data_IF_263913425801
#
_entry.id   IF_263913425801
#
_cell.length_a   1.000
_cell.length_b   1.000
_cell.length_c   1.000
_cell.angle_alpha   90.00
_cell.angle_beta   90.00
_cell.angle_gamma   90.00
#
_symmetry.space_group_name_H-M   'P 1'
#
loop_
_entity.id
_entity.type
_entity.pdbx_description
1 polymer ?
#
# COMPACT_ATOMS: atom_id res chain seq x y z
N UNK A 1 -11.64 2.41 16.38
CA UNK A 1 -12.06 1.41 15.32
C UNK A 1 -11.72 2.23 14.41
N UNK A 2 -11.08 2.15 13.39
CA UNK A 2 -10.79 2.94 11.80
C UNK A 2 -11.71 1.90 10.72
N UNK A 3 -11.86 2.91 9.92
CA UNK A 3 -12.56 1.75 8.90
C UNK A 3 -12.27 2.60 7.35
N UNK A 4 -12.47 1.91 6.14
CA UNK A 4 -12.04 2.25 4.52
C UNK A 4 -13.51 2.14 3.66
N UNK A 5 -13.16 3.22 3.22
CA UNK A 5 -14.20 3.34 1.80
C UNK A 5 -13.37 3.84 0.25
N UNK A 6 -14.08 2.93 -0.48
CA UNK A 6 -13.18 3.68 -1.57
C UNK A 6 -13.32 5.27 -1.87
N UNK A 7 -11.94 5.56 -2.65
CA UNK A 7 -12.27 6.79 -3.12
C UNK A 7 -13.30 7.28 -4.43
N UNK A 8 -13.86 8.51 -4.58
CA UNK A 8 -14.25 8.75 -5.56
C UNK A 8 -14.43 8.42 -6.84
N UNK A 9 -13.03 8.12 -7.37
CA UNK A 9 -12.62 7.99 -8.40
C UNK A 9 -12.00 6.34 -8.52
N UNK A 10 -12.19 6.04 -6.99
CA UNK A 10 -12.04 4.41 -6.81
C UNK A 10 -10.10 4.37 -7.34
N UNK A 11 -9.50 5.40 -7.47
CA UNK A 11 -7.72 5.42 -7.53
C UNK A 11 -7.05 4.52 -6.36
N UNK A 12 -7.92 4.64 -5.62
CA UNK A 12 -7.96 4.04 -3.77
C UNK A 12 -8.59 4.15 -2.87
N UNK A 13 -8.59 3.90 -1.67
CA UNK A 13 -9.34 4.35 -0.79
C UNK A 13 -8.63 5.21 0.08
N UNK A 14 -9.86 6.04 0.79
CA UNK A 14 -9.64 6.46 2.11
C UNK A 14 -9.74 6.09 3.61
N UNK A 15 -9.04 5.91 4.58
CA UNK A 15 -8.68 5.86 5.59
C UNK A 15 -9.36 6.60 6.37
N UNK A 16 -10.18 6.43 7.46
CA UNK A 16 -10.62 7.13 8.63
C UNK A 16 -10.62 6.72 10.04
N UNK A 17 -10.20 7.16 10.70
CA UNK A 17 -10.37 6.88 12.14
C UNK A 17 -10.54 8.60 13.59
N UNK A 18 -10.80 8.10 14.48
CA UNK A 18 -10.73 9.16 15.82
C UNK A 18 -8.59 9.55 15.49
N UNK A 19 -8.12 10.67 16.24
CA UNK A 19 -6.85 10.72 16.51
C UNK A 19 -6.59 9.36 17.03
N UNK A 20 -6.75 8.87 17.94
CA UNK A 20 -6.41 7.72 19.07
C UNK A 20 -6.26 6.22 18.14
N UNK A 21 -7.72 6.47 17.21
CA UNK A 21 -7.74 5.38 16.43
C UNK A 21 -6.24 4.87 15.13
N UNK A 22 -6.01 6.06 14.61
CA UNK A 22 -5.09 6.21 13.77
C UNK A 22 -3.61 6.41 14.13
N UNK A 23 -3.64 6.73 15.92
CA UNK A 23 -2.12 6.97 16.52
C UNK A 23 -1.77 5.48 16.77
N UNK A 24 -2.96 4.69 17.43
CA UNK A 24 -2.72 3.29 17.82
C UNK A 24 -2.48 2.42 16.68
N UNK A 25 -2.78 2.40 15.30
CA UNK A 25 -2.45 1.87 13.76
C UNK A 25 -0.99 2.32 13.73
N UNK A 26 -0.86 3.69 13.78
CA UNK A 26 0.47 3.86 13.81
C UNK A 26 1.35 3.02 14.30
N UNK A 27 1.56 3.06 15.47
CA UNK A 27 2.37 2.52 16.50
C UNK A 27 2.23 0.79 16.64
N UNK A 28 1.47 0.24 16.14
CA UNK A 28 1.22 -1.04 15.80
C UNK A 28 2.29 -1.63 14.69
N UNK A 29 2.11 -0.71 13.69
CA UNK A 29 2.59 -1.22 12.49
C UNK A 29 4.31 -0.57 12.21
N UNK A 30 4.48 0.83 13.05
CA UNK A 30 5.87 0.79 13.17
C UNK A 30 6.98 0.63 13.37
N UNK A 31 6.59 -1.10 13.95
CA UNK A 31 7.65 -1.80 14.85
C UNK A 31 8.06 -2.10 13.33
N UNK A 32 7.30 -2.51 12.61
CA UNK A 32 7.89 -3.30 11.24
C UNK A 32 8.98 -2.31 10.05
N UNK A 33 9.28 -1.25 10.40
CA UNK A 33 10.43 -0.31 9.80
C UNK A 33 10.78 0.17 11.00
N UNK A 34 11.86 0.34 10.83
CA UNK A 34 12.48 1.21 11.60
C UNK A 34 13.18 0.14 12.98
N UNK A 35 13.70 -1.24 12.99
CA UNK A 35 13.75 -2.00 14.07
C UNK A 35 15.46 -2.43 13.63
N UNK A 36 16.42 -1.57 14.74
CA UNK A 36 17.68 -1.64 14.53
C UNK A 36 18.17 -2.87 15.20
N UNK A 37 17.15 -4.07 15.96
CA UNK A 37 17.58 -5.24 15.97
C UNK A 37 17.65 -6.17 14.64
N UNK A 38 17.27 -6.08 13.84
CA UNK A 38 17.00 -6.52 12.36
C UNK A 38 17.80 -5.75 11.00
N UNK A 39 18.47 -4.69 11.55
CA UNK A 39 19.17 -4.38 10.57
C UNK A 39 20.06 -4.83 10.04
N UNK A 40 20.30 -5.79 9.38
CA UNK A 40 21.14 -6.58 8.51
C UNK A 40 21.40 -5.37 7.69
N UNK A 41 23.02 -5.05 7.10
CA UNK A 41 24.10 -4.32 6.62
C UNK A 41 23.33 -3.80 5.20
N UNK A 42 22.11 -4.66 4.50
CA UNK A 42 21.21 -4.12 3.29
C UNK A 42 20.82 -2.81 3.82
N UNK A 43 21.24 -2.06 2.99
CA UNK A 43 20.37 -1.14 2.79
C UNK A 43 18.72 -0.84 3.07
N UNK A 44 18.49 -0.24 3.82
CA UNK A 44 16.61 -0.21 3.82
C UNK A 44 15.92 -0.88 3.49
N UNK A 45 15.56 -2.14 3.27
CA UNK A 45 14.90 -3.41 2.22
C UNK A 45 13.38 -2.58 1.87
N UNK A 46 13.26 -2.92 0.50
CA UNK A 46 11.34 -2.15 -0.35
C UNK A 46 10.64 -2.92 0.84
N UNK A 47 10.40 -3.80 1.62
CA UNK A 47 9.29 -3.63 2.46
C UNK A 47 9.43 -2.65 3.39
N UNK A 48 10.47 -1.92 4.19
CA UNK A 48 10.54 -1.20 5.32
C UNK A 48 9.91 0.82 3.81
N UNK A 49 10.61 0.89 3.13
CA UNK A 49 9.84 1.74 2.52
C UNK A 49 8.78 1.69 1.82
N UNK A 50 7.84 0.85 1.87
CA UNK A 50 6.21 0.85 1.32
C UNK A 50 5.69 1.04 2.95
N UNK A 51 6.11 0.47 3.78
CA UNK A 51 5.54 -0.07 5.41
C UNK A 51 5.54 1.94 5.20
N UNK A 52 7.02 2.32 5.59
CA UNK A 52 7.44 3.81 5.91
C UNK A 52 6.28 4.78 5.17
N UNK A 53 6.14 4.54 3.96
CA UNK A 53 5.42 5.47 3.05
C UNK A 53 3.76 5.24 3.26
N UNK A 54 3.27 4.40 3.77
CA UNK A 54 1.81 4.33 4.37
C UNK A 54 1.53 5.23 5.56
N UNK A 55 2.85 4.58 6.32
CA UNK A 55 2.39 5.05 7.95
C UNK A 55 2.84 6.66 7.90
N UNK A 56 3.73 7.18 7.17
CA UNK A 56 3.75 8.76 6.83
C UNK A 56 1.89 9.22 6.42
N UNK A 57 1.29 8.82 5.50
CA UNK A 57 0.17 9.05 5.06
C UNK A 57 -0.80 8.91 6.37
N UNK A 58 -0.46 8.00 6.89
CA UNK A 58 -1.71 7.99 8.50
C UNK A 58 -1.10 8.88 9.73
N UNK A 59 -0.11 9.13 9.80
CA UNK A 59 0.66 10.28 10.68
C UNK A 59 0.19 11.31 10.19
N UNK A 60 0.28 11.83 8.95
CA UNK A 60 0.07 12.74 8.62
C UNK A 60 -1.40 13.39 8.99
N UNK A 61 -2.41 12.15 8.79
CA UNK A 61 -3.74 12.21 8.78
C UNK A 61 -3.97 12.54 10.14
N UNK A 62 -3.99 12.15 11.39
CA UNK A 62 -3.72 12.13 12.84
C UNK A 62 -3.11 13.69 13.49
N UNK A 63 -2.15 13.96 12.61
CA UNK A 63 -1.60 15.52 12.73
C UNK A 63 -2.19 16.79 11.76
N UNK A 64 -3.35 16.24 11.62
CA UNK A 64 -4.43 17.36 11.24
C UNK A 64 -3.78 17.90 9.83
N UNK A 65 -3.10 17.19 9.45
CA UNK A 65 -2.29 17.61 7.50
C UNK A 65 -3.35 16.90 6.37
N UNK A 66 -4.31 16.26 6.76
CA UNK A 66 -4.96 16.00 5.49
C UNK A 66 -6.34 15.42 5.71
N UNK A 67 -7.61 15.10 5.81
CA UNK A 67 -8.75 15.16 5.69
C UNK A 67 -9.35 15.17 6.88
N UNK A 68 -10.63 15.84 7.15
CA UNK A 68 -10.99 16.26 8.07
C UNK A 68 -12.99 15.98 8.19
N UNK A 69 -13.06 15.94 9.22
CA UNK A 69 -14.39 15.88 9.51
C UNK A 69 -15.25 16.03 10.66
N UNK A 70 -16.75 16.32 10.95
CA UNK A 70 -16.92 16.55 12.24
C UNK A 70 -18.10 15.25 12.51
N UNK A 71 -17.92 14.07 11.23
CA UNK A 71 -19.00 12.92 11.93
C UNK A 71 -18.35 11.86 11.36
N UNK A 72 -19.03 10.80 11.69
CA UNK A 72 -18.44 9.40 11.43
C UNK A 72 -19.68 8.52 10.97
N UNK A 73 -19.23 7.86 9.27
CA UNK A 73 -20.09 6.80 8.99
C UNK A 73 -20.74 5.88 9.70
N UNK A 74 -20.18 5.92 10.95
CA UNK A 74 -20.22 4.28 12.10
C UNK A 74 -21.15 4.48 13.19
N UNK A 75 -20.92 6.20 13.83
CA UNK A 75 -22.02 6.45 14.93
C UNK A 75 -22.12 8.36 14.55
N UNK A 76 -23.06 8.68 15.20
CA UNK A 76 -23.92 9.91 15.34
C UNK A 76 -23.52 10.73 16.03
N UNK A 77 -21.98 10.42 17.01
CA UNK A 77 -21.88 11.59 18.10
C UNK A 77 -20.99 12.17 16.80
N UNK A 78 -21.20 13.56 17.40
CA UNK A 78 -20.12 14.42 17.00
C UNK A 78 -18.63 14.19 17.26
N UNK A 79 -17.91 13.61 16.82
CA UNK A 79 -16.18 13.73 16.91
C UNK A 79 -15.75 13.72 15.79
N UNK A 80 -14.43 14.36 16.17
CA UNK A 80 -13.84 14.86 14.85
C UNK A 80 -12.77 13.45 14.03
N UNK A 81 -13.31 13.06 12.89
CA UNK A 81 -12.19 12.18 12.55
C UNK A 81 -11.31 12.58 11.27
N UNK A 82 -10.33 12.08 11.04
CA UNK A 82 -9.19 12.17 10.22
C UNK A 82 -9.15 11.53 9.47
N UNK A 83 -8.67 11.47 8.03
CA UNK A 83 -8.31 10.43 7.25
C UNK A 83 -7.42 10.84 6.14
N UNK A 84 -6.51 10.08 5.22
CA UNK A 84 -5.62 9.86 4.71
C UNK A 84 -6.22 9.19 2.96
N UNK A 85 -5.93 9.49 1.44
CA UNK A 85 -5.97 8.57 0.82
C UNK A 85 -4.80 7.92 0.42
N UNK A 86 -5.47 6.32 0.01
CA UNK A 86 -4.14 5.39 -0.12
C UNK A 86 -3.96 4.62 -1.48
N UNK A 87 -3.32 4.83 -2.44
CA UNK A 87 -3.59 3.78 -3.97
C UNK A 87 -3.93 2.89 -3.44
N UNK A 88 -5.31 1.84 -4.26
CA UNK A 88 -5.36 0.29 -4.15
C UNK A 88 -3.78 -0.61 -3.97
N UNK A 89 -2.71 0.13 -5.18
CA UNK A 89 -2.01 -0.39 -5.73
C UNK A 89 -0.63 -0.61 -3.91
N UNK A 90 -0.62 0.61 -2.91
CA UNK A 90 -0.14 0.85 -2.20
C UNK A 90 -0.50 0.09 -1.03
N UNK A 91 -1.87 0.35 -0.51
CA UNK A 91 -2.59 -0.62 0.26
C UNK A 91 -2.39 -2.18 0.02
N UNK A 92 -2.17 -3.09 -1.00
CA UNK A 92 -1.76 -3.98 -1.43
C UNK A 92 -0.79 -4.48 -0.63
N UNK A 93 -0.13 -3.51 -1.96
CA UNK A 93 1.58 -3.52 -0.98
C UNK A 93 2.15 -4.22 0.17
N UNK A 94 1.27 -2.47 0.98
CA UNK A 94 1.74 -2.63 2.03
C UNK A 94 0.85 -3.73 3.61
N UNK A 95 0.11 -4.47 2.61
CA UNK A 95 -0.62 -5.49 3.88
C UNK A 95 0.24 -6.76 3.44
N UNK A 96 1.07 -7.03 2.21
CA UNK A 96 2.02 -7.85 1.60
C UNK A 96 3.31 -7.79 2.93
N UNK A 97 3.83 -6.57 2.49
CA UNK A 97 5.06 -6.16 2.93
C UNK A 97 5.28 -6.10 4.87
N UNK A 98 4.15 -6.16 5.42
CA UNK A 98 3.86 -6.64 6.67
C UNK A 98 3.81 -8.15 7.02
N UNK A 99 2.78 -8.57 6.63
CA UNK A 99 2.39 -9.89 6.27
C UNK A 99 3.81 -11.22 6.42
N UNK A 100 5.03 -10.38 5.34
CA UNK A 100 6.49 -10.57 5.19
C UNK A 100 6.91 -10.49 6.74
N UNK A 101 7.26 -9.31 6.98
CA UNK A 101 8.06 -8.95 8.06
C UNK A 101 7.16 -9.72 9.38
N UNK A 102 6.12 -9.80 9.72
CA UNK A 102 5.48 -10.89 10.47
C UNK A 102 6.07 -12.24 10.38
N UNK A 103 7.14 -12.83 9.68
CA UNK A 103 7.26 -13.93 10.05
C UNK A 103 8.72 -13.97 10.60
N UNK A 104 9.64 -12.37 10.42
CA UNK A 104 10.99 -12.01 11.44
C UNK A 104 10.63 -11.64 12.53
N UNK A 105 10.08 -10.61 12.39
CA UNK A 105 9.35 -9.82 14.00
C UNK A 105 8.39 -10.39 14.62
N UNK A 106 8.49 -10.80 15.89
CA UNK A 106 7.28 -10.87 17.06
C UNK A 106 6.22 -10.16 17.31
N UNK A 107 5.42 -10.81 16.96
CA UNK A 107 3.98 -9.57 16.76
C UNK A 107 2.55 -10.14 18.27
N UNK A 108 2.37 -9.07 18.80
CA UNK A 108 1.49 -9.39 19.75
C UNK A 108 -0.19 -9.08 19.29
N UNK A 109 -1.17 -9.42 19.88
CA UNK A 109 -2.61 -9.99 19.60
C UNK A 109 -3.16 -8.79 19.10
N UNK A 110 -2.59 -7.63 19.19
CA UNK A 110 -3.36 -6.00 18.88
C UNK A 110 -2.65 -5.61 17.44
N UNK A 111 -1.50 -6.30 17.59
CA UNK A 111 -0.99 -5.85 15.73
C UNK A 111 -1.55 -6.58 14.99
N UNK A 112 -1.80 -7.78 15.35
CA UNK A 112 -2.64 -8.96 14.54
C UNK A 112 -4.05 -8.84 14.52
N UNK A 113 -4.61 -8.01 15.15
CA UNK A 113 -6.31 -7.32 15.18
C UNK A 113 -5.99 -6.30 14.38
N UNK A 114 -5.21 -5.14 14.20
CA UNK A 114 -4.96 -4.18 13.32
C UNK A 114 -4.94 -4.70 11.92
N UNK A 115 -3.88 -5.49 11.67
CA UNK A 115 -3.94 -6.56 10.61
C UNK A 115 -5.19 -6.53 9.96
N UNK A 116 -5.80 -7.34 10.60
CA UNK A 116 -6.98 -8.24 10.18
C UNK A 116 -8.06 -7.28 10.07
N UNK A 117 -8.45 -6.23 10.52
CA UNK A 117 -9.03 -5.27 10.57
C UNK A 117 -8.79 -4.53 9.16
N UNK A 118 -7.44 -3.91 8.96
CA UNK A 118 -7.09 -3.52 7.48
C UNK A 118 -7.61 -4.33 6.59
N UNK A 119 -7.05 -5.49 6.49
CA UNK A 119 -7.59 -6.33 5.83
C UNK A 119 -9.02 -6.55 5.54
N UNK A 120 -9.74 -6.97 6.35
CA UNK A 120 -11.48 -6.64 6.47
C UNK A 120 -12.32 -5.53 5.53
N UNK A 121 -11.66 -4.39 6.07
CA UNK A 121 -12.13 -3.26 5.63
C UNK A 121 -11.64 -2.71 3.98
N UNK A 122 -10.41 -3.23 3.21
CA UNK A 122 -9.79 -3.28 1.97
C UNK A 122 -10.39 -4.26 1.02
N UNK A 123 -10.98 -5.04 1.64
CA UNK A 123 -11.66 -6.56 0.82
C UNK A 123 -13.18 -5.96 1.17
N UNK A 124 -13.77 -5.43 1.89
CA UNK A 124 -14.95 -4.68 1.86
C UNK A 124 -15.03 -3.41 0.99
N UNK A 125 -14.52 -2.85 1.02
CA UNK A 125 -14.73 -1.73 0.37
C UNK A 125 -14.32 -1.75 -1.08
N UNK A 126 -13.34 -2.84 -1.89
CA UNK A 126 -13.77 -3.65 -3.11
C UNK A 126 -14.44 -3.66 -3.14
N UNK A 127 -15.14 -4.53 -2.46
CA UNK A 127 -16.36 -5.63 -2.85
C UNK A 127 -17.75 -4.51 -2.85
N UNK A 128 -17.85 -3.43 -2.13
CA UNK A 128 -18.53 -2.27 -2.13
C UNK A 128 -18.34 -1.94 -3.43
N UNK A 129 -17.21 -1.91 -4.40
CA UNK A 129 -16.99 -0.62 -5.57
C UNK A 129 -17.16 -1.89 -6.68
N UNK A 130 -16.44 -3.03 -6.69
CA UNK A 130 -16.98 -3.86 -7.96
C UNK A 130 -16.30 -5.58 -7.50
N UNK A 131 -17.49 -6.10 -6.89
CA UNK A 131 -17.57 -7.35 -6.44
C UNK A 131 -16.81 -8.55 -7.54
N UNK A 132 -17.03 -8.60 -8.88
CA UNK A 132 -16.63 -9.61 -10.07
C UNK A 132 -15.00 -8.95 -9.77
N UNK A 133 -13.87 -7.56 -9.66
CA UNK A 133 -12.54 -7.18 -9.64
C UNK A 133 -12.47 -7.88 -7.99
N UNK A 134 -13.14 -7.33 -7.21
CA UNK A 134 -12.82 -7.79 -5.88
C UNK A 134 -12.79 -8.74 -5.30
N UNK A 135 -13.06 -9.82 -5.97
CA UNK A 135 -12.73 -11.33 -5.80
C UNK A 135 -11.99 -11.69 -6.56
N UNK A 136 -11.24 -11.21 -7.69
CA UNK A 136 -10.01 -11.57 -8.00
C UNK A 136 -8.92 -10.85 -7.61
N UNK A 137 -8.95 -10.05 -6.92
CA UNK A 137 -8.18 -9.23 -5.87
C UNK A 137 -7.95 -9.86 -4.24
N UNK A 138 -8.71 -10.75 -4.35
CA UNK A 138 -8.40 -10.95 -2.78
C UNK A 138 -6.81 -11.77 -3.08
N UNK A 139 -6.87 -12.36 -3.40
CA UNK A 139 -5.75 -13.40 -3.39
C UNK A 139 -4.32 -13.19 -3.29
N UNK A 140 -4.19 -11.30 -4.15
CA UNK A 140 -3.45 -10.10 -3.67
C UNK A 140 -3.02 -10.23 -2.53
N UNK A 141 -3.82 -9.86 -1.78
CA UNK A 141 -4.37 -9.15 -0.26
C UNK A 141 -4.03 -10.16 0.62
N UNK A 142 -4.28 -11.73 0.62
CA UNK A 142 -3.87 -12.71 0.98
C UNK A 142 -2.31 -13.65 0.55
N UNK A 143 -1.12 -12.96 -0.19
CA UNK A 143 0.06 -13.61 -0.10
C UNK A 143 0.36 -13.86 -1.69
N UNK A 144 -0.29 -13.03 -2.89
CA UNK A 144 0.38 -13.52 -4.05
C UNK A 144 1.20 -12.80 -4.66
N UNK A 145 1.60 -11.55 -3.91
CA UNK A 145 2.66 -10.90 -4.30
C UNK A 145 4.24 -11.06 -3.57
N UNK A 146 5.16 -11.43 -4.46
CA UNK A 146 6.65 -11.84 -3.75
C UNK A 146 6.88 -10.93 -2.99
N UNK A 147 6.80 -10.67 -1.49
CA UNK A 147 7.23 -9.52 -1.13
C UNK A 147 8.79 -10.11 -0.46
N UNK A 148 9.24 -11.51 -0.55
CA UNK A 148 10.79 -11.67 -0.61
C UNK A 148 11.68 -10.98 -1.46
N UNK A 149 11.32 -10.47 -2.60
CA UNK A 149 11.74 -9.62 -3.87
C UNK A 149 12.72 -8.09 -3.35
N UNK A 150 14.23 -8.02 -3.46
CA UNK A 150 14.79 -6.90 -2.97
C UNK A 150 14.03 -5.75 -3.85
N UNK A 151 13.78 -5.86 -5.13
CA UNK A 151 13.27 -4.68 -5.71
C UNK A 151 11.81 -4.33 -5.59
N UNK A 152 10.94 -4.85 -4.45
CA UNK A 152 9.39 -5.17 -4.41
C UNK A 152 9.08 -3.21 -4.19
N UNK A 153 10.03 -2.48 -3.66
CA UNK A 153 9.40 -1.26 -3.77
C UNK A 153 9.31 -0.40 -5.29
N UNK A 154 10.48 -0.72 -5.75
CA UNK A 154 10.47 -0.62 -7.65
C UNK A 154 9.49 -1.06 -8.18
N UNK A 155 9.09 -2.54 -8.38
CA UNK A 155 7.88 -3.01 -8.64
C UNK A 155 6.47 -2.49 -7.99
N UNK A 156 6.07 -1.52 -7.23
CA UNK A 156 5.25 -1.05 -6.57
C UNK A 156 5.11 0.71 -6.97
N UNK A 157 5.98 0.94 -6.84
CA UNK A 157 6.04 2.44 -7.62
C UNK A 157 5.60 2.38 -8.94
N UNK A 158 6.66 1.15 -9.97
CA UNK A 158 5.89 1.20 -11.24
C UNK A 158 4.53 0.61 -11.89
N UNK A 159 4.18 -0.33 -10.65
CA UNK A 159 2.61 -0.45 -11.03
C UNK A 159 1.66 0.50 -10.50
N UNK A 160 1.69 1.49 -9.34
CA UNK A 160 0.98 2.62 -8.81
C UNK A 160 0.91 3.51 -9.61
N UNK A 161 2.42 3.73 -10.87
CA UNK A 161 2.52 4.80 -12.23
C UNK A 161 1.56 4.03 -12.85
N UNK A 162 1.64 3.38 -13.23
CA UNK A 162 1.03 2.49 -14.40
C UNK A 162 -0.47 2.33 -14.06
N UNK A 163 -0.92 2.13 -12.80
CA UNK A 163 -2.46 2.17 -12.37
C UNK A 163 -3.15 3.89 -12.13
N UNK A 164 -1.99 4.78 -11.82
CA UNK A 164 -2.63 6.33 -11.82
C UNK A 164 -2.96 6.45 -13.40
N UNK A 165 -2.02 6.63 -14.58
CA UNK A 165 -1.98 6.43 -15.70
C UNK A 165 -3.76 6.23 -16.50
N UNK A 166 -4.07 5.22 -15.56
CA UNK A 166 -5.30 4.90 -16.64
C UNK A 166 -6.34 6.11 -15.89
N UNK A 167 -6.01 6.70 -14.92
CA UNK A 167 -7.13 8.08 -14.71
C UNK A 167 -8.45 7.37 -13.45
N UNK A 168 -8.77 6.55 -13.01
CA UNK A 168 -9.48 5.79 -12.35
C UNK A 168 -10.04 5.11 -12.89
N UNK A 169 -11.74 5.44 -12.20
CA UNK A 169 -13.19 4.43 -12.23
C UNK A 169 -12.74 3.54 -12.68
N UNK A 170 -13.80 2.61 -12.72
CA UNK A 170 -14.23 1.44 -12.86
C UNK A 170 -13.27 0.37 -13.98
N UNK A 171 -12.87 1.08 -15.27
CA UNK A 171 -12.20 0.66 -16.10
C UNK A 171 -10.60 0.41 -15.39
N UNK A 172 -9.82 1.39 -14.70
CA UNK A 172 -8.99 1.40 -13.85
C UNK A 172 -8.75 0.32 -13.04
N UNK A 173 -9.68 -0.12 -11.85
CA UNK A 173 -9.87 -1.03 -10.67
C UNK A 173 -9.70 -2.43 -11.68
N UNK A 174 -11.02 -2.58 -12.38
CA UNK A 174 -10.36 -3.69 -13.53
C UNK A 174 -9.27 -4.10 -13.96
N UNK A 175 -8.36 -3.18 -14.20
CA UNK A 175 -7.46 -3.43 -14.67
C UNK A 175 -6.65 -3.88 -13.68
N UNK A 176 -6.23 -3.81 -12.74
CA UNK A 176 -5.55 -3.75 -11.06
C UNK A 176 -4.97 -5.16 -11.30
N UNK A 177 -5.82 -6.54 -10.96
CA UNK A 177 -5.20 -7.57 -11.18
C UNK A 177 -3.86 -7.60 -12.17
N UNK A 178 -4.56 -7.42 -13.45
CA UNK A 178 -3.40 -7.71 -14.49
C UNK A 178 -1.79 -6.80 -14.35
N UNK A 179 -1.87 -5.74 -13.88
CA UNK A 179 -1.00 -4.85 -13.51
C UNK A 179 -0.10 -5.80 -12.28
N UNK A 180 -0.73 -6.28 -11.12
CA UNK A 180 -0.57 -6.53 -10.02
C UNK A 180 0.58 -7.76 -10.31
N UNK A 181 -0.40 -8.42 -11.07
CA UNK A 181 0.96 -9.78 -11.96
C UNK A 181 1.95 -9.52 -11.99
N UNK A 182 2.93 -8.26 -12.35
CA UNK A 182 4.32 -7.86 -12.59
C UNK A 182 4.70 -8.21 -11.23
N UNK A 183 4.59 -7.90 -10.10
CA UNK A 183 4.93 -8.40 -8.97
C UNK A 183 4.46 -10.32 -8.71
N UNK A 184 4.36 -10.67 -8.98
CA UNK A 184 3.79 -12.11 -9.19
C UNK A 184 4.82 -13.28 -9.36
N UNK A 185 5.64 -13.84 -8.45
CA UNK A 185 7.09 -14.37 -8.88
C UNK A 185 6.65 -15.56 -9.72
N UNK A 186 7.33 -16.06 -10.88
CA UNK A 186 7.12 -16.98 -12.39
C UNK A 186 6.21 -16.58 -13.02
N UNK A 187 5.51 -15.68 -12.90
CA UNK A 187 4.41 -15.00 -14.30
C UNK A 187 5.71 -14.08 -15.33
N UNK A 188 4.47 -14.19 -16.51
CA UNK A 188 5.59 -13.44 -17.69
C UNK A 188 6.15 -12.16 -17.41
N UNK A 189 4.89 -11.14 -16.48
CA UNK A 189 5.12 -9.82 -16.19
C UNK A 189 6.00 -9.69 -15.09
N UNK A 190 6.41 -10.44 -13.95
CA UNK A 190 7.17 -10.73 -13.45
C UNK A 190 8.74 -10.65 -13.83
N UNK A 191 8.97 -11.67 -14.75
CA UNK A 191 10.10 -12.10 -15.32
C UNK A 191 10.51 -10.50 -16.46
N UNK A 192 9.88 -10.32 -17.21
CA UNK A 192 10.51 -9.35 -18.07
C UNK A 192 10.27 -8.26 -17.18
N UNK A 193 9.50 -7.92 -16.49
CA UNK A 193 9.97 -6.71 -15.20
C UNK A 193 11.05 -6.48 -14.98
N UNK A 194 11.99 -8.17 -14.08
CA UNK A 194 12.74 -7.98 -13.58
C UNK A 194 14.38 -8.08 -14.44
N UNK A 195 13.55 -8.43 -15.81
CA UNK A 195 15.11 -8.35 -17.13
C UNK A 195 14.92 -6.43 -17.51
N UNK A 196 13.82 -5.97 -17.27
CA UNK A 196 14.20 -4.32 -17.64
C UNK A 196 15.17 -3.83 -16.54
N UNK A 197 14.90 -4.23 -15.50
CA UNK A 197 15.73 -3.42 -14.28
C UNK A 197 17.20 -4.17 -14.54
N UNK A 198 17.23 -5.46 -15.18
CA UNK A 198 19.00 -5.51 -14.59
C UNK A 198 19.40 -5.39 -16.56
N UNK A 199 18.52 -4.91 -17.17
CA UNK A 199 19.48 -4.10 -17.66
C UNK A 199 19.61 -2.70 -17.91
N UNK A 200 18.67 -2.12 -16.96
CA UNK A 200 18.80 -0.81 -16.69
C UNK A 200 19.89 -0.29 -15.80
N UNK A 201 19.86 -1.58 -14.39
CA UNK A 201 21.30 -1.33 -13.46
C UNK A 201 22.15 -1.61 -14.67
N UNK A 202 22.64 -2.27 -15.30
CA UNK A 202 23.76 -2.50 -16.22
C UNK A 202 23.94 -1.29 -17.23
N UNK A 203 23.19 -0.65 -17.93
CA UNK A 203 22.83 0.61 -18.40
C UNK A 203 23.45 1.63 -17.48
N UNK A 204 23.06 1.85 -16.11
CA UNK A 204 23.33 2.99 -15.27
C UNK A 204 24.16 2.76 -14.49
N UNK A 205 25.50 1.79 -14.27
CA UNK A 205 26.71 1.37 -13.73
C UNK A 205 25.90 0.92 -12.27
N UNK A 206 24.70 0.69 -12.36
CA UNK A 206 24.10 0.73 -10.53
C UNK A 206 23.64 -0.86 -10.31
N UNK A 207 23.13 -0.84 -8.99
CA UNK A 207 22.51 -1.98 -8.40
C UNK A 207 20.84 -1.72 -8.85
N UNK A 208 20.02 -2.65 -9.89
CA UNK A 208 18.70 -3.04 -9.37
C UNK A 208 17.77 -2.17 -7.98
N UNK A 209 18.33 -2.30 -7.30
CA UNK A 209 17.76 -2.06 -5.60
C UNK A 209 17.57 -0.79 -5.80
N UNK A 210 18.98 -0.24 -6.69
CA UNK A 210 19.14 1.56 -6.14
C UNK A 210 18.39 2.58 -7.42
N UNK A 211 17.71 1.37 -8.21
CA UNK A 211 17.26 2.44 -9.52
C UNK A 211 16.03 3.07 -9.02
N UNK A 212 15.86 4.71 -9.41
CA UNK A 212 14.73 5.63 -9.68
C UNK A 212 13.77 5.06 -10.43
N UNK A 213 12.36 4.85 -10.00
CA UNK A 213 11.32 5.33 -11.54
C UNK A 213 11.41 6.21 -11.84
N UNK A 214 11.72 7.21 -13.10
CA UNK A 214 11.69 8.21 -13.60
C UNK A 214 9.82 8.57 -13.89
N UNK A 215 9.90 9.27 -12.80
CA UNK A 215 8.24 9.75 -13.37
C UNK A 215 7.95 11.12 -12.63
N UNK A 216 8.90 11.94 -13.07
CA UNK A 216 9.04 13.13 -13.13
C UNK A 216 7.34 14.31 -13.95
N UNK A 217 7.11 13.36 -14.60
CA UNK A 217 6.37 13.66 -15.75
C UNK A 217 4.89 13.76 -15.12
N UNK A 218 4.38 12.92 -14.41
CA UNK A 218 3.34 12.66 -13.38
C UNK A 218 3.02 13.50 -11.99
N UNK A 219 2.23 14.17 -11.81
CA UNK A 219 1.73 15.44 -11.14
C UNK A 219 1.17 14.53 -10.06
N UNK A 220 1.83 14.48 -8.30
CA UNK A 220 1.35 13.21 -7.69
C UNK A 220 0.63 14.47 -6.76
N UNK A 221 0.57 15.30 -6.93
CA UNK A 221 -0.28 16.36 -5.74
C UNK A 221 -1.68 16.40 -5.90
N UNK A 222 -1.91 16.70 -8.15
CA UNK A 222 -3.33 16.91 -8.33
C UNK A 222 -3.71 15.58 -8.22
N UNK A 223 -3.61 14.09 -8.10
CA UNK A 223 -4.28 12.87 -8.33
C UNK A 223 -5.59 13.27 -7.65
N UNK A 224 -6.65 12.98 -8.89
CA UNK A 224 -8.21 12.85 -8.55
C UNK A 224 -8.44 11.90 -7.71
N UNK A 225 -8.57 12.03 -6.69
CA UNK A 225 -8.95 10.37 -5.59
C UNK A 225 -10.39 10.45 -6.18
#
# INVERSE_FOLDING_TARGET
>A
MFYIKPTKNAIGFELWGSREDLSELYDSFSIFFNNEMYDSELEFDSCDRIISGVLYEIRKAFDNSRLKRKSSHLSYSESTYYGCCISWVQGIFFIQAIRYKQNLIPINKLILSHLLEFEYWMEKAMYEFDSKTAFELKDFITGRIDASNDCLYIYMRKINLEYFLLNGGKKAFKALPGLLEKACYGTLGYNLYRKELERDAKRLNTNATRLELNDDDFDYENVKW
#
